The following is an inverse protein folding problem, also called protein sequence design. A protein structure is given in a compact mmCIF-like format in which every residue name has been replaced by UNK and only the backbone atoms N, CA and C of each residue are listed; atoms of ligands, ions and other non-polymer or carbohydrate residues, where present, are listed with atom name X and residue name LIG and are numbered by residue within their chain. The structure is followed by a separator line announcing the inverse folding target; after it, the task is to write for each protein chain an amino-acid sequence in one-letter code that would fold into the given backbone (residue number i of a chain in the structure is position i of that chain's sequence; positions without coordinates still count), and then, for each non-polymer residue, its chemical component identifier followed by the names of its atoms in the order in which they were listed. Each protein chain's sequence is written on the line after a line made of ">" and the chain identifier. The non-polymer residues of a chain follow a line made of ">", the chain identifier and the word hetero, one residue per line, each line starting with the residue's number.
data_IF_084323597895
#
_entry.id   IF_084323597895
#
_cell.length_a   1.000
_cell.length_b   1.000
_cell.length_c   1.000
_cell.angle_alpha   90.00
_cell.angle_beta   90.00
_cell.angle_gamma   90.00
#
_symmetry.space_group_name_H-M   'P 1'
#
loop_
_entity.id
_entity.type
_entity.pdbx_description
1 polymer ?
#
# COMPACT_ATOMS: atom_id res chain seq x y z
N UNK A 1 17.23 -17.89 4.46
CA UNK A 1 17.14 -16.77 3.64
C UNK A 1 18.46 -16.64 2.80
N UNK A 2 19.38 -16.08 3.17
CA UNK A 2 21.04 -16.04 2.65
C UNK A 2 21.45 -16.84 1.80
N UNK A 3 21.59 -18.25 3.23
CA UNK A 3 22.44 -19.37 2.49
C UNK A 3 21.73 -20.38 1.65
N UNK A 4 20.27 -20.48 1.10
CA UNK A 4 20.20 -20.91 0.10
C UNK A 4 20.03 -20.54 -0.86
N UNK A 5 20.38 -19.14 -0.91
CA UNK A 5 20.72 -17.76 -1.95
C UNK A 5 21.84 -18.10 -2.61
N UNK A 6 22.77 -18.29 -1.30
CA UNK A 6 24.49 -18.34 -1.80
C UNK A 6 24.60 -19.60 -2.41
N UNK A 7 24.09 -21.04 -2.05
CA UNK A 7 24.03 -22.16 -2.75
C UNK A 7 23.61 -22.24 -4.21
N UNK A 8 22.79 -21.24 -4.80
CA UNK A 8 21.89 -21.43 -5.83
C UNK A 8 22.77 -20.10 -7.06
N UNK A 9 23.11 -19.52 -6.21
CA UNK A 9 24.45 -18.26 -7.03
C UNK A 9 25.20 -19.37 -7.74
N UNK A 10 26.17 -20.00 -6.88
CA UNK A 10 26.96 -21.35 -7.23
C UNK A 10 26.48 -22.32 -8.26
N UNK A 11 25.43 -21.96 -8.62
CA UNK A 11 24.45 -23.24 -9.32
C UNK A 11 23.93 -22.03 -10.51
N UNK A 12 24.74 -20.61 -10.54
CA UNK A 12 24.19 -19.46 -11.54
C UNK A 12 22.72 -18.95 -11.65
N UNK A 13 21.87 -19.38 -10.44
CA UNK A 13 20.48 -18.57 -10.26
C UNK A 13 20.47 -17.52 -10.26
N UNK A 14 19.54 -16.39 -10.85
CA UNK A 14 19.42 -15.13 -10.15
C UNK A 14 18.04 -15.07 -9.89
N UNK A 15 17.48 -13.95 -9.01
CA UNK A 15 16.36 -13.45 -8.09
C UNK A 15 16.94 -12.38 -9.17
N UNK A 16 15.14 -11.76 -9.37
CA UNK A 16 15.45 -10.20 -9.48
C UNK A 16 13.52 -10.02 -9.70
N UNK A 17 12.90 -8.71 -9.43
CA UNK A 17 11.82 -8.01 -9.11
C UNK A 17 11.60 -7.31 -8.33
N UNK A 18 10.16 -7.58 -7.85
CA UNK A 18 9.78 -6.42 -6.74
C UNK A 18 9.03 -7.45 -5.67
N UNK A 19 9.38 -7.10 -4.27
CA UNK A 19 8.86 -7.58 -3.11
C UNK A 19 8.23 -6.74 -2.36
N UNK A 20 7.19 -7.29 -1.28
CA UNK A 20 6.40 -6.87 -0.61
C UNK A 20 7.09 -7.14 0.80
N UNK A 21 7.72 -6.10 1.03
CA UNK A 21 8.38 -6.60 2.71
C UNK A 21 7.21 -6.17 4.22
N UNK A 22 7.61 -6.94 5.06
CA UNK A 22 6.46 -6.70 6.25
C UNK A 22 6.77 -5.44 6.60
N UNK A 23 8.34 -4.78 6.87
CA UNK A 23 8.82 -3.76 7.77
C UNK A 23 8.71 -2.22 6.58
N UNK A 24 8.13 -2.04 5.77
CA UNK A 24 8.44 -1.50 4.64
C UNK A 24 6.78 -1.53 3.35
N UNK A 25 5.57 -1.68 4.12
CA UNK A 25 4.11 -1.71 3.47
C UNK A 25 4.19 -1.17 2.69
N UNK A 26 4.79 0.26 2.70
CA UNK A 26 3.81 1.49 1.49
C UNK A 26 5.06 1.12 0.70
N UNK A 27 6.31 1.06 0.02
CA UNK A 27 7.13 1.02 -0.68
C UNK A 27 7.28 -0.80 -1.22
N UNK A 28 7.36 -0.55 -2.70
CA UNK A 28 7.98 -1.73 -3.75
C UNK A 28 9.65 -1.81 -2.96
N UNK A 29 10.03 -2.87 -2.36
CA UNK A 29 11.55 -2.92 -2.50
C UNK A 29 11.99 -3.96 -3.94
N UNK A 30 12.90 -3.41 -4.11
CA UNK A 30 14.00 -3.97 -5.82
C UNK A 30 14.76 -4.79 -5.15
N UNK A 31 14.67 -6.22 -5.67
CA UNK A 31 15.66 -7.43 -4.81
C UNK A 31 16.28 -7.49 -6.48
N UNK A 32 17.54 -8.04 -6.22
CA UNK A 32 18.27 -8.52 -7.20
C UNK A 32 19.06 -9.45 -6.22
N UNK A 33 19.81 -9.95 -7.04
CA UNK A 33 21.05 -11.34 -6.66
C UNK A 33 22.32 -10.97 -7.35
N UNK A 34 23.12 -10.55 -6.83
CA UNK A 34 24.85 -10.57 -7.64
C UNK A 34 25.12 -11.84 -8.26
N UNK A 35 26.48 -12.17 -9.02
CA UNK A 35 27.40 -13.06 -9.32
C UNK A 35 28.07 -13.97 -8.45
N UNK A 36 27.86 -13.29 -6.73
CA UNK A 36 28.24 -14.37 -5.45
C UNK A 36 27.24 -14.39 -4.61
N UNK A 37 25.88 -14.31 -5.22
CA UNK A 37 25.02 -14.58 -4.42
C UNK A 37 24.10 -13.89 -3.25
N UNK A 38 25.23 -12.58 -3.06
CA UNK A 38 24.42 -11.92 -2.70
C UNK A 38 23.49 -11.44 -3.12
N UNK A 39 22.23 -10.94 -2.26
CA UNK A 39 20.88 -10.09 -2.13
C UNK A 39 21.22 -8.76 -2.06
N UNK A 40 20.45 -7.57 -3.19
CA UNK A 40 20.52 -6.45 -2.99
C UNK A 40 18.92 -5.94 -2.80
N UNK A 41 18.53 -5.46 -1.69
CA UNK A 41 17.08 -4.62 -1.74
C UNK A 41 17.35 -3.61 -1.04
N UNK A 42 16.94 -2.73 -2.55
CA UNK A 42 16.93 -1.94 -2.82
C UNK A 42 15.50 -1.02 -2.57
N UNK A 43 15.10 0.21 -2.10
CA UNK A 43 13.88 1.07 -2.31
C UNK A 43 13.05 1.01 -3.49
N UNK A 44 12.23 1.05 -3.54
CA UNK A 44 11.09 1.26 -5.04
C UNK A 44 10.45 2.18 -5.09
N UNK A 45 9.40 2.35 -5.76
CA UNK A 45 8.14 3.34 -6.01
C UNK A 45 7.17 2.80 -4.73
N UNK A 46 6.03 3.67 -4.17
CA UNK A 46 5.01 3.33 -3.65
C UNK A 46 3.92 2.60 -4.48
N UNK A 47 3.44 1.68 -3.42
CA UNK A 47 2.59 0.95 -4.01
C UNK A 47 1.04 1.73 -4.34
N UNK A 48 0.14 1.66 -5.38
CA UNK A 48 -0.57 2.26 -5.86
C UNK A 48 -1.70 1.92 -4.59
N UNK A 49 -1.89 1.17 -4.16
CA UNK A 49 -2.76 0.80 -2.82
C UNK A 49 -2.71 2.18 -1.21
N UNK A 50 -1.51 2.87 -1.79
CA UNK A 50 -1.04 3.59 -0.37
C UNK A 50 -1.15 5.34 -1.37
N UNK A 51 -1.76 5.64 -2.58
CA UNK A 51 -1.30 6.73 -3.31
C UNK A 51 -3.26 7.00 -3.48
N UNK A 52 -3.73 8.82 -2.98
CA UNK A 52 -4.83 8.85 -3.08
C UNK A 52 -5.58 8.56 -4.68
N UNK A 53 -6.16 7.76 -4.99
CA UNK A 53 -6.81 7.50 -6.35
C UNK A 53 -7.07 8.21 -7.23
N UNK A 54 -7.30 9.56 -6.63
CA UNK A 54 -7.26 10.99 -7.38
C UNK A 54 -5.85 11.65 -8.04
N UNK A 55 -4.93 10.91 -7.62
CA UNK A 55 -3.55 11.18 -7.99
C UNK A 55 -3.25 10.10 -9.22
N UNK A 56 -3.82 9.08 -9.22
CA UNK A 56 -3.87 7.79 -10.31
C UNK A 56 -3.86 8.52 -11.88
N UNK A 57 -2.52 7.97 -12.66
CA UNK A 57 -2.70 7.97 -13.54
C UNK A 57 -4.09 7.98 -14.15
N UNK A 58 -4.95 8.49 -15.33
CA UNK A 58 -5.94 7.97 -16.21
C UNK A 58 -5.95 6.81 -16.76
N UNK A 59 -6.77 5.94 -16.38
CA UNK A 59 -7.22 4.37 -17.27
C UNK A 59 -6.34 3.67 -16.23
N UNK A 60 -5.41 3.82 -15.40
CA UNK A 60 -4.53 3.10 -14.53
C UNK A 60 -5.82 2.27 -13.35
N UNK A 61 -6.67 2.82 -13.00
CA UNK A 61 -7.71 1.96 -12.33
C UNK A 61 -8.46 0.81 -12.79
N UNK A 62 -8.44 1.03 -14.38
CA UNK A 62 -8.82 -0.93 -14.83
C UNK A 62 -7.86 -1.46 -15.27
N UNK A 63 -6.44 -0.87 -15.38
CA UNK A 63 -5.55 -1.52 -15.66
C UNK A 63 -4.92 -2.60 -14.67
N UNK A 64 -5.56 -2.06 -13.64
CA UNK A 64 -4.64 -2.60 -12.22
C UNK A 64 -5.72 -3.46 -11.44
N UNK A 65 -6.75 -3.13 -12.02
CA UNK A 65 -7.91 -4.31 -11.81
C UNK A 65 -8.03 -6.14 -11.39
N UNK A 66 -7.42 -6.14 -12.40
CA UNK A 66 -6.72 -8.18 -12.29
C UNK A 66 -5.58 -8.30 -11.57
N UNK A 67 -5.09 -7.40 -11.11
CA UNK A 67 -3.76 -7.99 -9.91
C UNK A 67 -4.54 -6.90 -8.49
N UNK A 68 -5.38 -6.25 -8.03
CA UNK A 68 -6.29 -5.62 -7.29
C UNK A 68 -6.90 -6.64 -6.47
N UNK A 69 -6.31 -6.47 -5.16
CA UNK A 69 -7.30 -7.58 -4.01
C UNK A 69 -7.46 -6.32 -3.44
N UNK A 70 -9.35 -6.54 -2.42
CA UNK A 70 -9.56 -5.66 -1.76
C UNK A 70 -9.04 -5.48 -0.64
N UNK A 71 -8.65 -6.17 0.05
CA UNK A 71 -7.78 -6.40 1.46
C UNK A 71 -6.10 -5.49 1.17
N UNK A 72 -5.61 -5.98 0.57
CA UNK A 72 -3.95 -5.47 0.02
C UNK A 72 -3.95 -4.21 -1.34
N UNK A 73 -4.70 -4.68 -1.66
CA UNK A 73 -4.64 -3.41 -3.16
C UNK A 73 -3.51 -4.17 -4.35
N UNK A 74 -2.34 -3.33 -4.67
CA UNK A 74 -1.73 -3.85 -5.80
C UNK A 74 -0.33 -4.51 -4.77
N UNK A 75 -0.50 -4.44 -3.53
CA UNK A 75 0.64 -4.94 -2.88
C UNK A 75 0.95 -6.52 -3.46
N UNK A 76 1.84 -6.85 -3.84
CA UNK A 76 2.46 -8.30 -4.28
C UNK A 76 3.86 -8.58 -4.45
N UNK A 77 4.28 -9.44 -4.33
CA UNK A 77 5.60 -9.44 -4.66
C UNK A 77 5.97 -10.62 -6.05
N UNK A 78 6.69 -9.88 -7.07
CA UNK A 78 6.81 -10.34 -8.39
C UNK A 78 8.16 -10.63 -8.83
N UNK A 79 8.97 -11.99 -8.68
CA UNK A 79 10.52 -12.14 -8.91
C UNK A 79 9.85 -13.12 -9.96
N UNK A 80 11.39 -12.92 -10.80
CA UNK A 80 11.69 -13.77 -12.07
C UNK A 80 12.99 -14.32 -11.70
N UNK A 81 13.18 -16.18 -11.69
CA UNK A 81 14.41 -16.69 -11.62
C UNK A 81 14.73 -16.80 -12.84
N UNK A 82 16.45 -16.18 -13.21
CA UNK A 82 16.85 -16.70 -14.19
C UNK A 82 18.23 -17.73 -14.18
N UNK A 83 18.39 -18.58 -14.74
CA UNK A 83 19.93 -19.36 -15.05
C UNK A 83 20.45 -18.99 -16.00
N UNK A 84 22.00 -18.49 -15.30
CA UNK A 84 23.11 -17.87 -16.02
C UNK A 84 23.63 -18.92 -16.97
N UNK A 85 22.96 -20.62 -17.19
CA UNK A 85 23.74 -21.29 -18.29
C UNK A 85 22.81 -20.84 -20.07
N UNK A 86 21.56 -20.60 -19.31
CA UNK A 86 20.21 -20.41 -20.11
C UNK A 86 19.68 -21.54 -20.05
N UNK A 87 18.59 -21.95 -20.61
CA UNK A 87 17.45 -22.66 -20.35
C UNK A 87 16.21 -23.02 -19.09
N UNK A 88 15.04 -24.24 -19.78
CA UNK A 88 14.54 -23.91 -18.16
C UNK A 88 15.18 -24.61 -16.70
N UNK A 89 14.74 -24.01 -15.41
CA UNK A 89 15.31 -24.44 -14.52
C UNK A 89 14.84 -25.93 -14.65
N UNK A 90 15.36 -27.28 -13.88
CA UNK A 90 15.04 -28.23 -13.42
C UNK A 90 13.53 -27.99 -12.73
N UNK A 91 12.57 -29.06 -12.89
CA UNK A 91 11.49 -28.78 -11.59
C UNK A 91 11.57 -28.67 -10.71
N UNK A 92 12.61 -29.72 -9.93
CA UNK A 92 12.80 -29.96 -8.52
C UNK A 92 13.65 -28.98 -8.21
N UNK A 93 14.22 -27.83 -8.58
CA UNK A 93 15.17 -26.67 -8.19
C UNK A 93 14.02 -25.60 -8.23
N UNK A 94 13.12 -25.64 -9.20
CA UNK A 94 12.02 -24.35 -8.78
C UNK A 94 11.28 -24.58 -7.90
N UNK A 95 10.92 -26.00 -7.27
CA UNK A 95 9.94 -26.32 -6.39
C UNK A 95 10.99 -25.99 -4.99
N UNK A 96 11.74 -26.35 -4.76
CA UNK A 96 13.37 -26.48 -3.32
C UNK A 96 12.92 -24.55 -3.77
N UNK A 97 13.13 -23.70 -4.15
CA UNK A 97 13.43 -22.56 -4.63
C UNK A 97 11.67 -21.68 -3.70
N UNK A 98 10.77 -22.03 -4.88
CA UNK A 98 9.47 -21.90 -4.59
C UNK A 98 9.44 -22.20 -2.83
N UNK A 99 9.51 -23.23 -2.46
CA UNK A 99 9.49 -23.53 -0.64
C UNK A 99 10.27 -22.95 -0.06
N UNK A 100 11.32 -22.59 -0.29
CA UNK A 100 12.28 -21.48 0.37
C UNK A 100 11.70 -20.23 0.53
N UNK A 101 10.99 -19.69 -0.63
CA UNK A 101 10.40 -18.45 -0.87
C UNK A 101 9.00 -18.32 0.05
N UNK A 102 8.29 -19.56 0.07
CA UNK A 102 6.71 -19.42 1.11
C UNK A 102 7.58 -19.62 2.33
N UNK A 103 8.64 -20.21 2.97
CA UNK A 103 9.32 -20.24 4.35
C UNK A 103 9.78 -18.62 4.27
N UNK A 104 9.93 -18.07 3.60
CA UNK A 104 10.20 -16.37 4.45
C UNK A 104 9.20 -15.45 4.12
N UNK A 105 7.87 -15.99 3.82
CA UNK A 105 6.68 -14.74 4.24
C UNK A 105 6.24 -15.12 5.86
N UNK A 106 5.96 -14.13 5.81
CA UNK A 106 5.89 -13.30 7.29
C UNK A 106 4.26 -13.80 7.69
N UNK A 107 4.17 -14.80 9.28
CA UNK A 107 3.12 -14.85 9.81
C UNK A 107 2.27 -13.90 10.33
N UNK A 108 0.83 -14.18 10.65
CA UNK A 108 0.15 -13.40 11.35
C UNK A 108 0.85 -12.99 12.87
N UNK A 109 1.68 -13.41 13.49
CA UNK A 109 2.12 -13.62 14.41
C UNK A 109 3.26 -12.72 14.22
N UNK A 110 4.15 -12.76 13.49
CA UNK A 110 5.54 -11.87 13.25
C UNK A 110 4.78 -10.43 12.88
N UNK A 111 3.77 -10.34 11.97
CA UNK A 111 3.47 -9.14 11.61
C UNK A 111 2.83 -7.92 12.51
N UNK A 112 2.10 -8.67 13.31
CA UNK A 112 2.39 -8.48 14.56
C UNK A 112 2.93 -7.79 16.05
N UNK A 113 4.46 -8.36 15.50
CA UNK A 113 5.60 -7.94 16.01
C UNK A 113 6.24 -6.59 15.33
N UNK A 114 7.02 -6.40 16.55
CA UNK A 114 7.89 -4.95 15.90
C UNK A 114 9.27 -5.82 15.36
N UNK A 115 8.87 -5.63 14.08
CA UNK A 115 10.63 -6.53 13.61
C UNK A 115 11.13 -5.61 13.08
N UNK A 116 12.82 -5.93 13.39
CA UNK A 116 13.72 -5.25 12.46
C UNK A 116 14.11 -5.69 11.35
N UNK A 117 14.57 -4.16 10.38
CA UNK A 117 14.19 -4.15 9.15
C UNK A 117 16.05 -3.97 8.86
N UNK A 118 16.45 -5.49 8.58
CA UNK A 118 17.45 -5.38 8.31
C UNK A 118 18.11 -4.47 7.37
N UNK A 119 17.35 -4.35 6.11
CA UNK A 119 17.65 -3.00 5.39
C UNK A 119 17.87 -1.64 5.39
N UNK A 120 17.06 -0.91 6.48
CA UNK A 120 16.68 0.23 7.12
C UNK A 120 17.63 1.36 6.66
N UNK A 121 19.31 1.07 6.54
CA UNK A 121 20.20 1.73 6.26
C UNK A 121 19.60 2.47 4.65
N UNK A 122 18.96 1.15 3.80
CA UNK A 122 18.80 1.84 2.35
C UNK A 122 17.77 2.43 2.12
N UNK A 123 16.76 2.63 3.15
CA UNK A 123 15.51 3.21 3.11
C UNK A 123 15.57 4.15 3.96
N UNK A 124 16.48 4.60 4.40
CA UNK A 124 16.76 5.91 5.56
C UNK A 124 16.33 7.36 4.97
N UNK A 125 17.20 7.88 3.50
CA UNK A 125 17.19 8.99 3.05
C UNK A 125 15.67 9.08 2.49
N UNK A 126 15.24 8.26 1.91
CA UNK A 126 13.82 8.13 1.01
C UNK A 126 12.54 8.30 2.32
N UNK A 127 12.97 7.25 3.01
CA UNK A 127 12.18 7.64 4.42
C UNK A 127 11.95 9.29 5.14
N UNK A 128 13.56 9.27 4.81
CA UNK A 128 13.44 10.76 5.65
C UNK A 128 12.55 12.01 4.80
N UNK A 129 12.85 11.90 3.38
CA UNK A 129 12.24 12.56 2.33
C UNK A 129 10.75 12.80 2.30
N UNK A 130 10.33 11.53 2.55
CA UNK A 130 9.17 11.11 2.26
C UNK A 130 8.32 11.59 4.05
N UNK A 131 8.83 11.68 4.99
CA UNK A 131 8.85 12.35 6.23
C UNK A 131 8.49 13.76 6.27
N UNK A 132 9.39 14.61 5.67
CA UNK A 132 9.70 15.87 5.27
C UNK A 132 8.60 16.45 4.76
N UNK A 133 8.18 16.05 3.65
CA UNK A 133 6.91 16.10 2.37
C UNK A 133 5.77 15.82 3.35
N UNK A 134 5.40 14.91 4.00
CA UNK A 134 3.96 14.55 4.90
C UNK A 134 4.29 15.90 5.91
N UNK A 135 5.23 15.96 6.31
CA UNK A 135 4.80 17.10 7.62
C UNK A 135 5.28 18.70 7.08
N UNK A 136 5.46 18.94 5.53
CA UNK A 136 5.06 19.92 5.16
C UNK A 136 3.84 20.06 4.37
N UNK A 137 3.23 19.33 3.89
CA UNK A 137 1.89 19.21 3.13
C UNK A 137 0.83 19.32 4.75
N UNK A 138 0.65 18.68 5.89
CA UNK A 138 0.06 19.29 6.89
C UNK A 138 0.11 20.60 7.72
N UNK A 139 1.52 20.95 7.19
CA UNK A 139 1.84 22.21 7.55
C UNK A 139 0.66 23.00 6.96
N UNK A 140 0.77 22.84 5.65
CA UNK A 140 0.37 23.88 4.51
C UNK A 140 -1.30 23.66 4.40
N UNK A 141 -1.90 22.11 5.17
CA UNK A 141 -3.48 22.23 5.28
C UNK A 141 -3.82 22.62 6.73
N UNK A 142 -2.96 22.96 7.49
CA UNK A 142 -3.57 23.54 9.00
C UNK A 142 -3.02 25.06 8.81
N UNK A 143 -2.12 25.53 7.63
CA UNK A 143 -2.47 27.20 7.04
C UNK A 143 -3.29 27.49 6.74
N UNK A 144 -4.06 26.33 6.10
CA UNK A 144 -5.40 26.69 4.69
C UNK A 144 -6.36 26.33 5.70
N UNK A 145 -6.64 25.49 6.79
CA UNK A 145 -7.45 25.77 7.57
C UNK A 145 -7.35 26.79 8.50
N UNK A 146 -7.05 27.76 9.06
CA UNK A 146 -6.37 28.54 9.67
C UNK A 146 -7.08 29.80 9.13
N UNK A 147 -6.50 30.28 7.74
CA UNK A 147 -7.25 30.83 7.23
C UNK A 147 -8.65 30.55 7.00
N UNK A 148 -9.24 29.84 6.40
CA UNK A 148 -10.41 29.52 6.24
C UNK A 148 -11.36 30.07 7.25
N UNK A 149 -10.82 29.46 8.60
CA UNK A 149 -11.67 30.34 9.45
C UNK A 149 -11.58 32.15 10.54
N UNK A 150 -10.32 32.59 9.85
CA UNK A 150 -10.18 33.95 9.71
C UNK A 150 -11.23 34.48 8.65
N UNK A 151 -11.54 34.14 7.88
CA UNK A 151 -12.12 34.56 6.60
C UNK A 151 -13.65 33.88 6.67
N UNK A 152 -14.01 33.26 7.26
CA UNK A 152 -15.48 32.50 7.38
C UNK A 152 -16.27 33.96 7.90
N UNK A 153 -17.53 34.41 7.28
CA UNK A 153 -17.84 35.15 8.16
C UNK A 153 -18.64 34.65 9.31
N UNK A 154 -18.34 35.40 10.22
CA UNK A 154 -19.31 35.25 11.99
C UNK A 154 -20.91 35.44 11.24
N UNK A 155 -21.21 34.26 11.21
CA UNK A 155 -22.84 34.61 11.40
C UNK A 155 -23.13 34.66 12.10
N UNK A 156 -23.18 36.37 12.55
CA UNK A 156 -23.94 36.98 13.47
C UNK A 156 -25.46 36.24 13.52
N UNK A 157 -26.03 35.39 14.84
CA UNK A 157 -27.10 34.56 15.06
C UNK A 157 -27.59 36.35 15.98
N UNK A 158 -28.83 36.35 14.39
CA UNK A 158 -29.41 37.29 14.59
C UNK A 158 -30.97 36.86 15.02
N UNK A 159 -30.95 36.23 16.40
CA UNK A 159 -32.62 36.39 16.61
C UNK A 159 -33.79 36.79 16.00
N UNK A 160 -34.28 36.53 14.99
CA UNK A 160 -35.74 36.52 15.21
C UNK A 160 -36.63 36.02 15.32
N UNK A 161 -37.02 36.39 16.62
CA UNK A 161 -38.83 36.11 17.15
C UNK A 161 -39.58 36.03 15.52
N UNK A 162 -40.09 34.96 15.06
CA UNK A 162 -41.44 35.73 13.75
C UNK A 162 -42.33 34.68 14.35
N UNK A 163 -43.82 35.22 15.51
CA UNK A 163 -44.88 34.70 15.70
C UNK A 163 -45.26 33.80 14.99
N UNK A 164 -45.95 33.15 15.71
CA UNK A 164 -47.20 31.77 15.28
C UNK A 164 -48.46 32.10 14.13
N UNK A 165 -48.93 31.55 13.81
CA UNK A 165 -50.58 31.34 13.39
C UNK A 165 -50.55 29.88 12.80
N UNK A 166 -51.02 28.46 13.26
CA UNK A 166 -52.22 28.30 13.26
C UNK A 166 -53.12 27.28 12.87
N UNK A 167 -52.66 26.14 12.86
CA UNK A 167 -53.37 24.99 12.24
C UNK A 167 -53.40 23.41 12.63
N UNK A 168 -53.73 22.81 13.08
CA UNK A 168 -53.74 21.40 13.35
C UNK A 168 -55.05 20.77 12.72
N UNK A 169 -55.35 19.38 12.59
CA UNK A 169 -54.88 18.47 11.96
C UNK A 169 -55.54 17.51 10.84
N UNK A 170 -54.98 16.67 10.33
CA UNK A 170 -56.19 15.76 9.60
C UNK A 170 -54.98 14.66 9.26
N UNK A 171 -55.57 13.29 10.42
CA UNK A 171 -55.75 12.00 9.93
C UNK A 171 -54.84 11.50 9.90
N UNK A 172 -54.41 10.46 10.19
CA UNK A 172 -53.74 8.86 10.13
C UNK A 172 -54.29 8.36 9.22
N UNK A 173 -53.70 7.25 7.75
CA UNK A 173 -53.93 6.16 7.72
C UNK A 173 -52.66 5.24 7.83
N UNK A 174 -52.67 3.96 8.05
CA UNK A 174 -51.95 2.90 8.11
C UNK A 174 -51.42 2.43 7.16
N UNK A 175 -50.02 2.14 6.94
CA UNK A 175 -49.52 0.64 5.91
C UNK A 175 -50.42 0.10 5.25
N UNK A 176 -50.53 -1.05 4.50
CA UNK A 176 -48.87 -1.78 4.77
C UNK A 176 -47.91 -2.33 2.67
N UNK A 177 -47.15 -2.72 3.22
CA UNK A 177 -46.36 -3.81 2.84
C UNK A 177 -45.61 -3.37 0.62
N UNK A 178 -43.59 -3.81 1.43
CA UNK A 178 -43.05 -4.42 0.28
C UNK A 178 -43.71 -6.00 -0.36
N UNK A 179 -43.27 -6.24 -0.84
CA UNK A 179 -41.15 -7.01 -1.17
C UNK A 179 -41.43 -6.69 -2.63
N UNK A 180 -39.70 -6.68 -2.73
CA UNK A 180 -38.69 -7.50 -3.42
C UNK A 180 -38.90 -7.84 -5.20
N UNK A 181 -38.11 -7.11 -5.92
CA UNK A 181 -37.58 -7.72 -7.00
C UNK A 181 -36.03 -7.32 -7.63
#
# INVERSE_FOLDING_TARGET
>A
MEVALRQAAGQGLRLEGIAWIATQQKLQALVRTDPKGFVHVDPGDPWWAVIPRSEWPHGLAEEIKPLWHETHGDRQSELTLHLSAGGPLPLAQREAWLSSLQGCLATEAEEAAELVDPYAEAWRELLQETAEAERSAKIGDDVRRAFARVIAPTRSSTSGAAFSFGGRPATRVCEPCEPDL
#
